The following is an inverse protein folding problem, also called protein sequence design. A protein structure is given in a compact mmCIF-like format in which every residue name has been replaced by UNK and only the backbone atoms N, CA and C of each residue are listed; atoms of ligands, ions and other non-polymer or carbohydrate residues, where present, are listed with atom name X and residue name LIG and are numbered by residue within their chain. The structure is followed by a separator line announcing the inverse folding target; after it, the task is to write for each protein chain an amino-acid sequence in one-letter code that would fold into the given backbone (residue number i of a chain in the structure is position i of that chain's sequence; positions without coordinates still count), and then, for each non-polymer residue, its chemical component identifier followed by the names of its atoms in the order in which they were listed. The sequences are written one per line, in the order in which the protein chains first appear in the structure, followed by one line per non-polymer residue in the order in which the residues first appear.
data_IF_215644605558
#
_entry.id   IF_215644605558
#
_cell.length_a   1.000
_cell.length_b   1.000
_cell.length_c   1.000
_cell.angle_alpha   90.00
_cell.angle_beta   90.00
_cell.angle_gamma   90.00
#
_symmetry.space_group_name_H-M   'P 1'
#
loop_
_entity.id
_entity.type
_entity.pdbx_description
1 polymer ?
#
# COMPACT_ATOMS: atom_id res chain seq x y z
N UNK A 1 69.01 11.12 11.63
CA UNK A 1 68.21 10.33 10.99
C UNK A 1 66.06 10.78 10.65
N UNK A 2 66.57 11.42 10.26
CA UNK A 2 64.79 11.98 9.49
C UNK A 2 64.20 11.44 9.02
N UNK A 3 63.09 11.14 9.87
CA UNK A 3 61.63 10.66 9.19
C UNK A 3 60.67 10.58 9.67
N UNK A 4 59.52 11.58 9.90
CA UNK A 4 58.39 11.60 9.08
C UNK A 4 57.23 10.81 9.75
N UNK A 5 56.49 11.12 10.53
CA UNK A 5 54.68 10.45 9.48
C UNK A 5 54.06 11.82 10.35
N UNK A 6 53.71 12.37 9.78
CA UNK A 6 52.30 13.30 9.13
C UNK A 6 51.41 12.67 9.55
N UNK A 7 50.86 11.86 10.90
CA UNK A 7 49.55 11.33 11.25
C UNK A 7 48.55 12.02 11.30
N UNK A 8 47.85 12.51 10.06
CA UNK A 8 46.88 13.13 9.82
C UNK A 8 45.74 12.12 10.26
N UNK A 9 45.04 12.29 11.80
CA UNK A 9 44.09 11.98 12.63
C UNK A 9 42.58 12.05 11.62
N UNK A 10 42.02 11.39 10.92
CA UNK A 10 41.01 11.66 10.72
C UNK A 10 39.96 11.29 11.94
N UNK A 11 39.81 12.41 12.05
CA UNK A 11 38.06 12.70 13.17
C UNK A 11 37.17 12.03 12.30
N UNK A 12 36.78 11.69 11.49
CA UNK A 12 35.82 11.03 11.19
C UNK A 12 34.30 10.79 12.57
N UNK A 13 34.12 11.68 13.43
CA UNK A 13 33.31 11.25 14.10
C UNK A 13 33.38 12.49 15.06
N UNK A 14 32.21 13.77 15.32
CA UNK A 14 31.85 14.72 16.31
C UNK A 14 33.56 15.05 17.10
N UNK A 15 34.14 15.73 16.87
CA UNK A 15 35.25 16.31 17.44
C UNK A 15 35.00 16.77 18.70
N UNK A 16 33.74 17.51 18.38
CA UNK A 16 32.88 18.56 18.79
C UNK A 16 32.59 17.80 20.42
N UNK A 17 32.36 16.71 20.71
CA UNK A 17 31.72 15.77 22.11
C UNK A 17 32.41 15.67 22.33
N UNK A 18 33.78 15.45 21.95
CA UNK A 18 35.08 14.99 22.51
C UNK A 18 35.74 15.92 23.61
N UNK A 19 35.51 17.44 23.01
CA UNK A 19 35.54 18.58 23.86
C UNK A 19 34.98 18.75 24.68
N UNK A 20 33.58 18.30 24.56
CA UNK A 20 32.38 19.10 25.57
C UNK A 20 32.49 18.16 27.11
N UNK A 21 32.91 16.81 26.66
CA UNK A 21 32.86 15.62 27.34
C UNK A 21 34.01 15.97 28.25
N UNK A 22 35.34 16.83 27.66
CA UNK A 22 36.55 16.85 28.83
C UNK A 22 36.18 18.37 29.43
N UNK A 23 35.19 19.44 29.03
CA UNK A 23 35.55 20.18 29.74
C UNK A 23 34.36 20.39 30.69
N UNK A 24 33.46 19.29 30.44
CA UNK A 24 32.34 18.80 31.42
C UNK A 24 32.59 17.94 32.81
N UNK A 25 34.02 17.33 32.75
CA UNK A 25 34.55 16.42 33.46
C UNK A 25 35.59 17.40 34.18
N UNK A 26 36.47 18.19 33.69
CA UNK A 26 37.16 19.33 34.62
C UNK A 26 36.39 20.24 35.11
N UNK A 27 35.04 20.24 34.97
CA UNK A 27 34.29 21.31 35.48
C UNK A 27 33.83 20.68 36.96
N UNK A 28 33.30 19.42 36.96
CA UNK A 28 32.91 18.71 38.05
C UNK A 28 33.98 18.53 39.21
N UNK A 29 35.45 18.13 38.43
CA UNK A 29 36.77 17.79 39.41
C UNK A 29 37.03 19.32 39.90
N UNK A 30 36.79 20.29 39.35
CA UNK A 30 37.12 21.44 40.08
C UNK A 30 36.22 21.50 41.51
N UNK A 31 35.00 21.33 40.90
CA UNK A 31 33.66 21.75 41.81
C UNK A 31 34.16 20.89 42.90
N UNK A 32 34.60 19.39 43.15
CA UNK A 32 34.37 18.63 44.30
C UNK A 32 35.38 19.16 44.61
N UNK A 33 36.34 19.67 44.49
CA UNK A 33 37.86 20.33 44.72
C UNK A 33 37.53 21.49 45.79
N UNK A 34 36.63 22.26 45.53
CA UNK A 34 35.95 23.01 45.96
C UNK A 34 35.13 22.89 47.19
N UNK A 35 34.51 22.06 47.02
CA UNK A 35 33.53 21.13 48.57
C UNK A 35 34.41 20.76 49.27
N UNK A 36 35.58 19.87 48.81
CA UNK A 36 36.30 19.58 49.72
C UNK A 36 37.42 20.38 50.80
N UNK A 37 37.76 21.47 50.41
CA UNK A 37 37.91 22.37 50.55
C UNK A 37 37.36 23.31 51.63
N UNK A 38 36.40 22.67 51.86
CA UNK A 38 35.36 23.65 52.77
C UNK A 38 34.90 23.16 53.93
N UNK A 39 35.22 21.62 54.11
CA UNK A 39 35.24 20.80 55.18
C UNK A 39 36.05 21.20 56.18
N UNK A 40 35.50 22.27 57.57
CA UNK A 40 36.03 22.24 58.77
C UNK A 40 36.31 20.90 59.35
N UNK A 41 37.34 20.39 59.80
CA UNK A 41 37.57 19.47 60.67
C UNK A 41 37.66 19.14 62.08
N UNK A 42 36.57 19.50 62.93
CA UNK A 42 36.41 19.49 63.99
C UNK A 42 37.09 18.05 64.47
N UNK A 43 38.18 18.87 65.37
CA UNK A 43 38.73 18.28 66.43
C UNK A 43 37.98 18.14 67.89
N UNK A 44 37.97 16.85 68.52
CA UNK A 44 37.13 16.75 69.59
C UNK A 44 38.28 17.00 70.63
N UNK A 45 38.42 18.12 71.13
CA UNK A 45 38.89 18.04 72.36
C UNK A 45 38.27 17.34 73.57
N UNK A 46 39.44 16.28 74.31
CA UNK A 46 39.40 15.31 75.10
C UNK A 46 39.42 15.73 76.19
N UNK A 47 38.23 16.32 77.09
CA UNK A 47 38.40 16.87 78.79
C UNK A 47 38.31 15.71 79.18
N UNK A 48 39.53 15.21 80.04
CA UNK A 48 39.28 14.46 81.16
C UNK A 48 38.78 14.78 82.24
N UNK A 49 37.97 14.13 82.79
CA UNK A 49 37.21 14.64 84.26
C UNK A 49 38.25 14.09 85.17
N UNK A 50 38.23 14.67 86.22
CA UNK A 50 38.73 14.68 88.00
C UNK A 50 38.09 13.79 88.34
N UNK A 51 38.63 12.75 89.01
CA UNK A 51 37.64 11.54 89.67
C UNK A 51 37.48 12.23 91.43
N UNK A 52 36.40 12.75 91.81
CA UNK A 52 35.62 12.72 92.43
C UNK A 52 35.72 11.19 93.09
N UNK A 53 35.71 10.91 94.41
CA UNK A 53 35.72 10.05 95.26
C UNK A 53 34.18 10.39 95.92
N UNK A 54 33.22 9.72 95.33
CA UNK A 54 31.55 9.33 95.91
C UNK A 54 31.42 8.88 96.81
N UNK A 55 31.26 9.38 98.20
CA UNK A 55 31.35 9.14 99.45
C UNK A 55 30.29 8.33 99.06
N UNK A 56 29.95 7.00 99.21
CA UNK A 56 28.68 6.37 98.99
C UNK A 56 28.09 6.09 100.02
N UNK A 57 26.78 7.05 99.97
CA UNK A 57 25.88 7.18 100.86
C UNK A 57 24.97 5.69 100.95
N UNK A 58 24.77 5.11 101.54
CA UNK A 58 24.37 4.00 101.41
C UNK A 58 22.77 4.20 101.80
N UNK A 59 22.04 3.77 100.44
CA UNK A 59 21.11 4.22 99.90
C UNK A 59 19.86 3.16 100.51
N UNK A 60 18.89 3.22 101.14
CA UNK A 60 17.79 2.29 101.72
C UNK A 60 17.95 1.07 100.39
N UNK A 61 18.17 -0.05 100.59
CA UNK A 61 18.05 -0.98 99.65
C UNK A 61 16.62 -0.91 98.59
N UNK A 62 15.65 -0.85 99.91
CA UNK A 62 14.25 -1.43 99.83
C UNK A 62 13.83 0.22 98.55
N UNK A 63 14.38 1.31 98.63
CA UNK A 63 13.99 2.51 97.91
C UNK A 63 14.64 2.40 96.45
N UNK A 64 15.94 1.97 96.35
CA UNK A 64 16.58 1.82 95.21
C UNK A 64 15.72 0.24 94.53
N UNK A 65 15.25 -0.56 95.55
CA UNK A 65 14.34 -1.92 94.80
C UNK A 65 12.74 -1.49 94.27
N UNK A 66 12.62 0.04 94.55
CA UNK A 66 11.37 0.08 93.86
C UNK A 66 11.66 1.30 92.65
N UNK A 67 12.26 2.18 92.58
CA UNK A 67 13.01 2.91 91.43
C UNK A 67 13.12 1.74 90.34
N UNK A 68 14.09 0.89 90.83
CA UNK A 68 14.65 -0.14 89.29
C UNK A 68 13.28 -0.84 89.11
N UNK A 69 12.26 -1.18 89.76
CA UNK A 69 10.89 -1.57 89.09
C UNK A 69 10.24 -0.91 88.52
N UNK A 70 9.92 0.57 88.78
CA UNK A 70 9.49 1.72 88.26
C UNK A 70 10.37 1.81 86.69
N UNK A 71 11.29 1.79 87.12
CA UNK A 71 12.57 1.90 85.43
C UNK A 71 12.31 0.88 84.70
N UNK A 72 12.05 -0.74 85.47
CA UNK A 72 11.41 -1.83 84.31
C UNK A 72 10.36 -1.29 84.02
N UNK A 73 9.44 -1.11 84.66
CA UNK A 73 8.21 -0.77 84.22
C UNK A 73 7.91 0.42 82.76
N UNK A 74 8.25 1.58 83.73
CA UNK A 74 8.61 2.27 82.09
C UNK A 74 9.41 2.08 80.86
N UNK A 75 10.28 1.21 81.13
CA UNK A 75 11.20 0.68 79.60
C UNK A 75 10.50 -0.44 79.13
N UNK A 76 9.67 -1.24 79.79
CA UNK A 76 8.57 -2.38 79.39
C UNK A 76 7.78 -1.87 78.21
N UNK A 77 7.23 -0.39 78.49
CA UNK A 77 6.22 0.34 78.04
C UNK A 77 6.39 1.03 77.37
N UNK A 78 7.82 1.86 77.33
CA UNK A 78 8.46 2.32 76.01
C UNK A 78 8.87 1.16 75.01
N UNK A 79 8.93 0.22 75.16
CA UNK A 79 9.27 -0.98 74.30
C UNK A 79 8.52 -1.68 73.88
N UNK A 80 7.10 -1.82 74.65
CA UNK A 80 6.43 -2.22 73.77
C UNK A 80 5.58 -1.04 72.47
N UNK A 81 5.37 0.13 73.21
CA UNK A 81 5.53 1.03 72.13
C UNK A 81 5.78 1.30 70.86
N UNK A 82 7.43 1.13 71.13
CA UNK A 82 8.04 1.15 69.85
C UNK A 82 8.52 -0.27 69.46
N UNK A 83 7.67 -1.74 69.92
CA UNK A 83 7.17 -2.64 68.80
C UNK A 83 5.79 -2.52 68.07
N UNK A 84 5.48 -1.64 69.02
CA UNK A 84 3.73 -1.54 67.98
C UNK A 84 4.08 -0.66 67.19
N UNK A 85 4.65 0.49 67.46
CA UNK A 85 4.59 1.72 66.24
C UNK A 85 5.53 0.65 65.03
N UNK A 86 6.78 0.00 65.24
CA UNK A 86 7.53 -0.96 64.43
C UNK A 86 6.46 -1.56 63.73
N UNK A 87 5.65 -2.25 63.90
CA UNK A 87 4.69 -3.00 63.64
C UNK A 87 4.03 -2.17 62.63
N UNK A 88 3.17 -1.54 62.79
CA UNK A 88 2.39 -0.32 62.03
C UNK A 88 2.90 0.35 60.90
N UNK A 89 3.99 0.70 61.34
CA UNK A 89 5.03 0.99 59.89
C UNK A 89 5.35 -0.14 59.10
N UNK A 90 5.63 -1.53 59.52
CA UNK A 90 5.83 -2.27 58.64
C UNK A 90 4.67 -2.70 57.93
N UNK A 91 3.51 -2.55 58.83
CA UNK A 91 2.21 -2.78 58.03
C UNK A 91 1.85 -2.06 56.64
N UNK A 92 1.87 -0.51 57.24
CA UNK A 92 1.88 0.82 56.37
C UNK A 92 3.14 0.40 55.15
N UNK A 93 4.02 0.20 55.45
CA UNK A 93 4.62 -0.23 54.29
C UNK A 93 4.36 -1.42 53.13
N UNK A 94 4.05 -2.54 53.95
CA UNK A 94 3.58 -3.38 53.14
C UNK A 94 2.45 -3.34 52.07
N UNK A 95 1.68 -2.27 52.84
CA UNK A 95 0.54 -1.77 52.20
C UNK A 95 0.63 -1.13 51.24
N UNK A 96 1.49 -0.08 51.27
CA UNK A 96 2.13 0.99 50.24
C UNK A 96 3.20 0.06 49.15
N UNK A 97 3.38 -1.24 49.38
CA UNK A 97 4.34 -1.94 48.07
C UNK A 97 3.10 -2.74 47.29
N UNK A 98 1.89 -3.17 48.11
CA UNK A 98 0.80 -3.78 47.37
C UNK A 98 -0.26 -2.80 46.55
N UNK A 99 -0.37 -1.55 47.20
CA UNK A 99 -0.54 -0.67 46.74
C UNK A 99 0.08 -0.44 45.09
N UNK A 100 1.34 0.23 44.76
CA UNK A 100 2.01 0.14 44.31
C UNK A 100 2.06 -0.86 42.83
N UNK A 101 2.47 -2.00 43.56
CA UNK A 101 2.16 -3.34 42.91
C UNK A 101 0.76 -3.14 42.09
N UNK A 102 -0.31 -3.30 42.19
CA UNK A 102 -1.37 -3.14 42.10
C UNK A 102 -1.82 -2.48 41.05
N UNK A 103 -1.26 -1.35 41.49
CA UNK A 103 -1.11 -0.43 40.26
C UNK A 103 -0.46 -0.29 38.70
N UNK A 104 1.17 -0.66 39.32
CA UNK A 104 1.63 -1.30 38.07
C UNK A 104 0.74 -2.43 37.20
N UNK A 105 0.30 -3.55 38.11
CA UNK A 105 0.02 -4.53 36.75
C UNK A 105 -1.69 -3.83 36.37
N UNK A 106 -2.33 -3.41 37.41
CA UNK A 106 -3.18 -2.59 36.43
C UNK A 106 -2.82 -1.76 35.46
N UNK A 107 -1.79 -0.53 35.45
CA UNK A 107 -1.34 -0.17 34.34
C UNK A 107 -0.98 -1.13 32.95
N UNK A 108 -0.27 -1.92 33.47
CA UNK A 108 0.22 -2.92 32.49
C UNK A 108 -0.78 -3.80 31.74
N UNK A 109 -2.15 -4.30 32.57
CA UNK A 109 -3.44 -4.50 32.33
C UNK A 109 -3.64 -3.29 30.72
N UNK A 110 -3.81 -2.05 31.13
CA UNK A 110 -4.24 -1.10 30.40
C UNK A 110 -3.43 -1.69 29.20
N UNK A 111 -2.32 -1.05 29.06
CA UNK A 111 -1.06 -1.04 28.20
C UNK A 111 -1.82 -2.09 27.26
N UNK A 112 -1.33 -3.60 27.78
CA UNK A 112 -1.88 -4.39 26.82
C UNK A 112 -3.19 -4.38 26.19
N UNK A 113 -3.79 -4.55 26.70
CA UNK A 113 -5.63 -3.88 26.10
C UNK A 113 -5.64 -2.88 24.95
N UNK A 114 -4.77 -2.04 25.28
CA UNK A 114 -4.82 -0.98 24.29
C UNK A 114 -4.00 -0.86 23.22
N UNK A 115 -2.76 -2.06 23.23
CA UNK A 115 -2.12 -2.45 21.87
C UNK A 115 -2.74 -3.43 21.55
N UNK A 116 -3.76 -4.92 22.00
CA UNK A 116 -4.55 -5.66 21.48
C UNK A 116 -5.17 -4.71 20.51
N UNK A 117 -6.38 -3.62 21.19
CA UNK A 117 -7.63 -2.91 20.48
C UNK A 117 -6.56 -2.13 19.17
N UNK A 118 -5.29 -1.48 19.55
CA UNK A 118 -4.86 -0.77 18.26
C UNK A 118 -3.98 -2.22 17.21
N UNK A 119 -3.77 -3.00 17.71
CA UNK A 119 -3.42 -3.64 16.38
C UNK A 119 -4.57 -4.54 15.70
N UNK A 120 -5.88 -4.68 16.43
CA UNK A 120 -7.28 -5.32 16.05
C UNK A 120 -7.68 -3.90 14.97
N UNK A 121 -7.66 -2.66 15.28
CA UNK A 121 -8.06 -1.65 14.57
C UNK A 121 -7.08 -1.50 13.14
N UNK A 122 -5.73 -1.81 13.41
CA UNK A 122 -4.64 -1.82 11.73
C UNK A 122 -5.47 -2.91 11.25
N UNK A 123 -5.61 -4.51 11.53
CA UNK A 123 -5.62 -4.86 10.75
C UNK A 123 -7.09 -5.14 10.31
N UNK A 124 -7.86 -5.02 11.23
CA UNK A 124 -9.13 -4.30 10.15
C UNK A 124 -9.04 -3.33 9.13
N UNK A 125 -8.39 -2.40 9.22
CA UNK A 125 -7.81 -1.27 8.15
C UNK A 125 -6.83 -1.62 7.27
N UNK A 126 -6.44 -2.77 7.31
CA UNK A 126 -5.59 -3.61 6.15
C UNK A 126 -6.52 -4.06 5.52
N UNK A 127 -7.43 -5.49 6.73
CA UNK A 127 -8.67 -6.31 5.57
C UNK A 127 -9.41 -5.10 4.62
N UNK A 128 -9.62 -4.32 5.41
CA UNK A 128 -10.72 -3.26 4.64
C UNK A 128 -10.09 -2.87 3.35
N UNK A 129 -8.59 -2.44 3.53
CA UNK A 129 -8.39 -1.88 2.26
C UNK A 129 -8.10 -2.74 1.10
N UNK A 130 -7.54 -3.87 1.76
CA UNK A 130 -7.06 -5.25 0.60
C UNK A 130 -8.51 -5.44 -0.16
N UNK A 131 -9.80 -5.97 0.82
CA UNK A 131 -10.94 -5.62 0.29
C UNK A 131 -10.98 -5.08 -0.60
N UNK A 132 -11.05 -3.45 -0.61
CA UNK A 132 -11.50 -2.23 -1.59
C UNK A 132 -10.77 -2.47 -3.33
N UNK A 133 -9.37 -2.74 -2.68
CA UNK A 133 -8.42 -3.00 -3.79
C UNK A 133 -8.82 -3.78 -4.86
N UNK A 134 -9.11 -5.56 -4.41
CA UNK A 134 -9.54 -6.36 -4.75
C UNK A 134 -10.70 -6.23 -5.70
N UNK A 135 -12.24 -5.28 -5.10
CA UNK A 135 -12.87 -4.82 -5.53
C UNK A 135 -12.88 -3.76 -6.63
N UNK A 136 -12.06 -3.33 -6.50
CA UNK A 136 -11.28 -1.93 -7.41
C UNK A 136 -10.89 -2.73 -8.69
N UNK A 137 -10.02 -3.70 -8.86
CA UNK A 137 -9.74 -4.74 -9.81
C UNK A 137 -10.70 -5.17 -10.54
N UNK A 138 -11.63 -6.19 -9.70
CA UNK A 138 -12.71 -7.02 -10.64
C UNK A 138 -13.36 -6.12 -11.04
N UNK A 139 -13.68 -4.78 -10.61
CA UNK A 139 -14.33 -3.56 -11.43
C UNK A 139 -13.81 -3.16 -12.59
N UNK A 140 -12.70 -3.23 -12.48
CA UNK A 140 -12.11 -2.67 -13.53
C UNK A 140 -11.97 -3.40 -14.89
N UNK A 141 -11.42 -4.61 -14.24
CA UNK A 141 -10.97 -6.41 -14.64
C UNK A 141 -12.37 -6.66 -15.87
N UNK A 142 -13.93 -6.41 -15.14
CA UNK A 142 -15.01 -6.19 -15.46
C UNK A 142 -15.74 -5.46 -16.82
N UNK A 143 -15.20 -4.13 -16.22
CA UNK A 143 -15.21 -2.90 -17.13
C UNK A 143 -14.67 -3.50 -18.30
N UNK A 144 -13.69 -3.27 -18.09
CA UNK A 144 -12.17 -3.60 -19.61
C UNK A 144 -13.00 -5.04 -20.63
N UNK A 145 -13.26 -5.97 -19.90
CA UNK A 145 -14.11 -7.51 -20.37
C UNK A 145 -15.26 -6.80 -21.13
N UNK A 146 -15.52 -6.43 -20.81
CA UNK A 146 -17.54 -5.42 -21.25
C UNK A 146 -17.12 -4.52 -22.43
N UNK A 147 -15.98 -3.79 -22.51
CA UNK A 147 -15.41 -3.04 -23.90
C UNK A 147 -14.87 -3.80 -24.56
N UNK A 148 -13.76 -4.69 -24.60
CA UNK A 148 -13.17 -5.78 -25.20
C UNK A 148 -14.48 -6.64 -25.67
N UNK A 149 -15.94 -6.95 -25.02
CA UNK A 149 -17.14 -7.63 -26.14
C UNK A 149 -17.73 -6.96 -26.62
N UNK A 150 -17.71 -5.62 -26.44
CA UNK A 150 -18.24 -4.33 -27.18
C UNK A 150 -17.73 -4.01 -28.32
N UNK A 151 -15.87 -3.69 -28.52
CA UNK A 151 -15.24 -3.70 -29.55
C UNK A 151 -15.41 -4.95 -30.50
N UNK A 152 -15.38 -5.85 -29.94
CA UNK A 152 -15.24 -7.37 -30.76
C UNK A 152 -16.86 -7.25 -31.73
N UNK A 153 -17.85 -7.36 -30.74
CA UNK A 153 -19.73 -7.38 -31.65
C UNK A 153 -19.61 -6.21 -32.53
N UNK A 154 -19.37 -4.83 -32.49
CA UNK A 154 -18.76 -4.04 -33.13
C UNK A 154 -18.13 -4.71 -34.39
N UNK A 155 -17.19 -5.06 -34.29
CA UNK A 155 -16.18 -5.44 -35.28
C UNK A 155 -16.64 -6.53 -36.19
N UNK A 156 -17.29 -7.29 -35.76
CA UNK A 156 -18.21 -8.27 -36.26
C UNK A 156 -19.35 -7.68 -36.67
N UNK A 157 -20.30 -6.38 -36.31
CA UNK A 157 -21.32 -6.30 -37.18
C UNK A 157 -20.50 -5.31 -37.91
N UNK A 158 -19.59 -4.88 -38.10
CA UNK A 158 -18.85 -3.57 -38.79
C UNK A 158 -18.56 -5.07 -40.26
N UNK A 159 -18.02 -6.31 -40.09
CA UNK A 159 -17.52 -6.73 -41.20
C UNK A 159 -18.66 -7.57 -42.02
N UNK A 160 -19.96 -7.84 -41.25
CA UNK A 160 -21.05 -8.56 -42.07
C UNK A 160 -21.61 -7.39 -42.33
N UNK A 161 -21.89 -6.08 -41.79
CA UNK A 161 -22.32 -4.98 -43.42
C UNK A 161 -21.31 -4.38 -43.95
N UNK A 162 -20.04 -5.15 -44.09
CA UNK A 162 -18.68 -4.98 -45.44
C UNK A 162 -19.27 -6.18 -46.37
N UNK A 163 -19.34 -6.99 -45.78
CA UNK A 163 -20.00 -8.33 -46.72
C UNK A 163 -20.98 -8.27 -47.10
N UNK A 164 -22.12 -8.35 -46.58
CA UNK A 164 -23.11 -7.22 -46.95
C UNK A 164 -23.91 -6.53 -48.70
N UNK A 165 -22.84 -5.32 -48.04
CA UNK A 165 -22.54 -4.39 -49.43
C UNK A 165 -21.94 -4.76 -50.09
N UNK A 166 -20.65 -5.31 -49.95
CA UNK A 166 -20.09 -6.73 -51.45
C UNK A 166 -20.71 -7.30 -51.79
N UNK A 167 -21.58 -8.28 -51.33
CA UNK A 167 -23.03 -9.20 -52.21
C UNK A 167 -23.24 -8.11 -52.93
N UNK A 168 -24.34 -7.42 -52.51
CA UNK A 168 -25.07 -6.45 -53.14
C UNK A 168 -24.78 -5.72 -54.27
N UNK A 169 -23.39 -5.43 -54.15
CA UNK A 169 -22.95 -4.61 -55.73
C UNK A 169 -22.22 -6.18 -56.38
N UNK A 170 -21.94 -6.90 -56.15
CA UNK A 170 -21.51 -8.19 -56.68
C UNK A 170 -22.85 -8.47 -57.87
N UNK A 171 -24.06 -8.48 -56.94
CA UNK A 171 -25.41 -9.35 -57.09
C UNK A 171 -25.85 -8.20 -58.47
N UNK A 172 -25.59 -7.17 -58.44
CA UNK A 172 -25.79 -5.03 -58.68
C UNK A 172 -24.95 -5.57 -60.21
N UNK A 173 -23.72 -5.65 -59.94
CA UNK A 173 -22.81 -6.25 -61.01
C UNK A 173 -23.18 -7.10 -62.06
N UNK A 174 -23.77 -8.11 -61.35
CA UNK A 174 -24.06 -9.42 -62.14
C UNK A 174 -25.52 -9.22 -63.27
N UNK A 175 -26.06 -8.46 -62.73
CA UNK A 175 -27.18 -8.12 -62.92
C UNK A 175 -27.22 -7.41 -64.00
N UNK A 176 -26.48 -6.12 -64.00
CA UNK A 176 -25.92 -4.83 -65.35
C UNK A 176 -25.42 -5.73 -66.39
N UNK A 177 -24.67 -6.93 -66.14
CA UNK A 177 -23.91 -7.38 -67.38
C UNK A 177 -25.41 -8.73 -67.83
N UNK A 178 -26.01 -8.97 -67.15
CA UNK A 178 -27.11 -9.69 -67.48
C UNK A 178 -28.29 -9.07 -68.37
N UNK A 179 -28.67 -7.89 -67.73
CA UNK A 179 -29.20 -6.92 -69.08
C UNK A 179 -28.65 -6.32 -70.00
N UNK A 180 -27.32 -5.94 -69.84
CA UNK A 180 -26.60 -5.70 -71.51
C UNK A 180 -26.45 -6.67 -72.09
N UNK A 181 -26.22 -8.07 -71.66
CA UNK A 181 -26.60 -9.21 -72.68
C UNK A 181 -27.55 -9.67 -73.36
N UNK A 182 -28.68 -9.23 -72.52
CA UNK A 182 -30.11 -9.19 -73.11
C UNK A 182 -30.53 -8.47 -74.05
N UNK A 183 -30.29 -7.05 -73.77
CA UNK A 183 -30.28 -6.27 -74.59
C UNK A 183 -29.62 -6.39 -76.02
N UNK A 184 -28.58 -6.50 -75.89
CA UNK A 184 -27.61 -6.94 -77.39
C UNK A 184 -27.96 -7.57 -78.02
N UNK A 185 -28.56 -8.96 -77.15
CA UNK A 185 -29.69 -9.88 -78.00
C UNK A 185 -30.59 -9.61 -78.82
N UNK A 186 -31.64 -8.72 -77.55
CA UNK A 186 -32.58 -8.68 -78.66
C UNK A 186 -31.91 -7.52 -79.49
N UNK A 187 -31.59 -6.23 -79.84
CA UNK A 187 -31.13 -5.26 -80.76
C UNK A 187 -30.07 -6.28 -81.98
N UNK A 188 -29.85 -7.54 -81.46
CA UNK A 188 -29.42 -8.44 -83.05
C UNK A 188 -30.51 -9.16 -83.48
N UNK A 189 -30.97 -9.51 -82.85
CA UNK A 189 -32.27 -10.03 -83.54
C UNK A 189 -33.70 -9.02 -84.10
N UNK A 190 -33.58 -8.19 -83.86
CA UNK A 190 -34.33 -7.20 -84.02
C UNK A 190 -33.58 -6.77 -85.43
N UNK A 191 -32.15 -6.18 -85.35
CA UNK A 191 -31.65 -6.08 -86.72
C UNK A 191 -31.49 -7.26 -87.82
N UNK A 192 -31.43 -8.71 -87.48
CA UNK A 192 -31.30 -9.58 -88.35
C UNK A 192 -32.76 -9.79 -88.77
N UNK A 193 -34.56 -9.55 -87.93
CA UNK A 193 -35.08 -9.16 -88.61
C UNK A 193 -35.62 -8.33 -89.93
N UNK A 194 -35.09 -7.30 -89.46
CA UNK A 194 -34.93 -6.29 -90.46
C UNK A 194 -34.61 -6.31 -91.82
N UNK A 195 -33.54 -7.07 -91.85
CA UNK A 195 -32.08 -7.55 -92.95
C UNK A 195 -33.09 -8.04 -93.57
N UNK A 196 -33.20 -9.18 -92.87
CA UNK A 196 -34.29 -10.48 -93.63
C UNK A 196 -35.75 -10.43 -94.69
N UNK A 197 -35.95 -8.94 -93.90
CA UNK A 197 -37.40 -8.18 -94.18
C UNK A 197 -37.26 -7.95 -95.38
N UNK A 198 -36.42 -6.44 -95.47
CA UNK A 198 -35.54 -5.72 -96.44
C UNK A 198 -35.37 -6.57 -97.51
N UNK A 199 -34.12 -8.02 -97.53
CA UNK A 199 -34.35 -9.19 -98.20
C UNK A 199 -35.37 -9.33 -99.23
N UNK A 200 -36.10 -9.75 -98.39
CA UNK A 200 -37.77 -10.85 -98.92
C UNK A 200 -37.89 -9.77 -99.64
N UNK A 201 -38.18 -8.55 -99.29
CA UNK A 201 -39.29 -7.23 -99.66
C UNK A 201 -38.61 -6.98 -101.51
N UNK A 202 -37.02 -7.24 -101.63
CA UNK A 202 -36.50 -6.84 -102.41
C UNK A 202 -35.84 -7.97 -103.34
N UNK A 203 -36.20 -8.89 -103.43
CA UNK A 203 -35.68 -10.35 -103.76
C UNK A 203 -36.75 -10.61 -105.16
N UNK A 204 -35.84 -10.33 -106.15
CA UNK A 204 -36.73 -11.17 -107.53
C UNK A 204 -36.58 -12.83 -107.61
N UNK A 205 -38.01 -13.19 -107.43
CA UNK A 205 -37.61 -14.85 -107.32
C UNK A 205 -37.48 -15.38 -108.61
N UNK A 206 -36.00 -15.88 -108.87
CA UNK A 206 -36.24 -17.08 -110.21
C UNK A 206 -36.65 -17.77 -110.53
N UNK A 207 -37.17 -17.84 -111.67
CA UNK A 207 -38.50 -19.16 -112.47
C UNK A 207 -37.90 -20.62 -111.65
N UNK A 208 -36.69 -20.64 -111.59
CA UNK A 208 -35.97 -22.01 -111.28
C UNK A 208 -36.06 -22.10 -109.77
N UNK A 209 -36.54 -21.53 -109.02
CA UNK A 209 -36.91 -21.72 -107.66
C UNK A 209 -37.68 -22.62 -107.45
N UNK A 210 -37.44 -23.31 -105.77
CA UNK A 210 -39.00 -24.36 -105.88
C UNK A 210 -38.85 -24.56 -104.34
N UNK A 211 -39.77 -25.28 -104.25
CA UNK A 211 -40.20 -24.75 -102.38
C UNK A 211 -38.77 -26.02 -101.51
N UNK A 212 -38.29 -25.83 -100.97
CA UNK A 212 -37.12 -26.17 -99.98
C UNK A 212 -35.93 -25.86 -100.85
N UNK A 213 -36.04 -25.24 -101.24
CA UNK A 213 -34.28 -24.50 -102.27
C UNK A 213 -33.72 -23.52 -100.75
N UNK A 214 -32.82 -23.63 -100.50
CA UNK A 214 -32.16 -22.41 -99.32
C UNK A 214 -31.17 -22.03 -99.91
N UNK A 215 -30.93 -20.17 -99.78
CA UNK A 215 -30.13 -19.64 -100.17
C UNK A 215 -29.00 -19.19 -98.43
N UNK A 216 -28.06 -18.82 -98.84
CA UNK A 216 -27.37 -18.61 -97.83
C UNK A 216 -26.23 -17.27 -98.28
N UNK A 217 -26.55 -16.49 -97.19
CA UNK A 217 -26.14 -14.79 -97.60
C UNK A 217 -25.01 -14.41 -96.84
N UNK A 218 -23.89 -14.02 -97.10
CA UNK A 218 -22.71 -13.30 -96.60
C UNK A 218 -22.80 -12.38 -96.81
N UNK A 219 -23.05 -11.06 -95.53
CA UNK A 219 -23.31 -9.69 -95.59
C UNK A 219 -22.32 -8.84 -94.88
N UNK A 220 -21.52 -8.07 -95.57
CA UNK A 220 -21.05 -7.24 -94.82
C UNK A 220 -21.06 -5.95 -95.35
N UNK A 221 -21.52 -5.65 -93.84
CA UNK A 221 -21.79 -3.49 -93.77
C UNK A 221 -20.97 -2.90 -92.61
N UNK A 222 -21.14 -1.69 -93.16
CA UNK A 222 -20.47 -0.78 -92.68
C UNK A 222 -21.64 -0.04 -91.33
N UNK A 223 -20.88 0.66 -90.34
CA UNK A 223 -21.84 0.84 -88.87
C UNK A 223 -22.57 1.62 -89.63
N UNK A 224 -23.14 2.64 -90.33
CA UNK A 224 -24.06 3.42 -91.69
C UNK A 224 -24.79 2.58 -91.89
N UNK A 225 -25.09 1.52 -92.15
CA UNK A 225 -25.90 0.36 -92.51
C UNK A 225 -25.33 0.19 -94.38
N UNK A 226 -24.51 0.88 -94.68
CA UNK A 226 -24.44 0.62 -95.85
C UNK A 226 -23.06 -0.83 -96.26
N UNK A 227 -23.65 -1.17 -97.29
CA UNK A 227 -23.50 -3.13 -97.66
C UNK A 227 -21.85 -2.62 -98.78
N UNK A 228 -21.12 -3.30 -98.16
CA UNK A 228 -20.05 -3.22 -99.27
C UNK A 228 -19.72 -4.59 -99.86
N UNK A 229 -19.98 -6.15 -99.02
CA UNK A 229 -19.84 -7.24 -99.69
C UNK A 229 -21.12 -8.11 -99.41
#
# INVERSE_FOLDING_TARGET
MNNTFNNLIIYNGYPLSIVLALTFHILIFVTLIYLQSTSETRTLELVQPTIIKALFIDENPQVRNQQLREQRRQQEVTDQRRREEQRQQQEAEQQRQREQEAAKQQQEREREQAALREREELERQRAERERREREEIARQEASEEERRRRELAEQQERQRQQELLRQRQQEAAEAAVAEAARTEYELVQSATALIQQVVQENWSRPPSARNGMRAVLQIRMLPTGELVD
#
